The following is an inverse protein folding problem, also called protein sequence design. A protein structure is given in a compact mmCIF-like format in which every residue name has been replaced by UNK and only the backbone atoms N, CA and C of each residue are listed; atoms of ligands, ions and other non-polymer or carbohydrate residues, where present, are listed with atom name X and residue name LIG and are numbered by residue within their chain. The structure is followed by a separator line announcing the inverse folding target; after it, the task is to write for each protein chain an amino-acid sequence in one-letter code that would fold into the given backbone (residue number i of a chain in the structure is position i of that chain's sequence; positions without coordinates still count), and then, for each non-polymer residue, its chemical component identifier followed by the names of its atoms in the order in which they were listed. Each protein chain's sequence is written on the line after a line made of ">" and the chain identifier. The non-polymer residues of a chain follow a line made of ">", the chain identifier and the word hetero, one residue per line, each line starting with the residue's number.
data_IF_940707958162
#
_entry.id   IF_940707958162
#
_cell.length_a   1.000
_cell.length_b   1.000
_cell.length_c   1.000
_cell.angle_alpha   90.00
_cell.angle_beta   90.00
_cell.angle_gamma   90.00
#
_symmetry.space_group_name_H-M   'P 1'
#
loop_
_entity.id
_entity.type
_entity.pdbx_description
1 polymer ?
#
# COMPACT_ATOMS: atom_id res chain seq x y z
N UNK A 1 28.17 -20.74 13.16
CA UNK A 1 27.52 -19.55 14.23
C UNK A 1 26.13 -20.32 14.08
N UNK A 2 25.25 -20.56 14.99
CA UNK A 2 23.91 -21.17 14.61
C UNK A 2 23.08 -20.32 14.64
N UNK A 3 22.19 -20.18 13.75
CA UNK A 3 21.25 -18.90 13.59
C UNK A 3 20.37 -18.10 15.05
N UNK A 4 20.40 -18.91 16.25
CA UNK A 4 19.93 -19.06 17.32
C UNK A 4 20.22 -18.05 18.15
N UNK A 5 21.91 -18.49 18.44
CA UNK A 5 23.01 -17.45 18.62
C UNK A 5 23.25 -15.85 18.35
N UNK A 6 23.20 -15.84 17.29
CA UNK A 6 23.02 -14.42 16.49
C UNK A 6 22.20 -14.08 16.72
N UNK A 7 20.55 -14.59 16.79
CA UNK A 7 19.71 -13.77 16.53
C UNK A 7 19.10 -13.41 18.34
N UNK A 8 20.31 -14.20 19.13
CA UNK A 8 19.82 -13.81 20.93
C UNK A 8 18.66 -14.52 21.38
N UNK A 9 18.37 -15.71 20.39
CA UNK A 9 17.44 -16.60 20.79
C UNK A 9 17.89 -17.92 21.66
N UNK A 10 17.80 -17.65 23.64
CA UNK A 10 18.30 -18.62 23.98
C UNK A 10 16.91 -19.50 24.47
N UNK A 11 15.86 -19.36 24.74
CA UNK A 11 14.35 -20.10 24.78
C UNK A 11 13.57 -20.44 23.92
N UNK A 12 12.65 -21.40 23.57
CA UNK A 12 11.61 -21.60 22.31
C UNK A 12 10.88 -20.43 22.67
N UNK A 13 10.69 -20.21 23.78
CA UNK A 13 9.88 -18.97 23.91
C UNK A 13 10.23 -17.48 23.30
N UNK A 14 11.26 -17.50 23.24
CA UNK A 14 12.31 -16.71 22.76
C UNK A 14 11.93 -16.24 21.61
N UNK A 15 12.20 -17.56 20.37
CA UNK A 15 11.56 -17.53 18.93
C UNK A 15 10.31 -17.60 18.80
N UNK A 16 9.20 -17.90 19.66
CA UNK A 16 7.68 -17.76 19.55
C UNK A 16 7.70 -16.45 19.32
N UNK A 17 7.81 -15.56 20.85
CA UNK A 17 7.71 -14.24 20.70
C UNK A 17 8.37 -13.30 19.48
N UNK A 18 9.69 -13.80 19.17
CA UNK A 18 9.81 -12.91 18.12
C UNK A 18 9.22 -13.38 16.43
N UNK A 19 8.71 -14.39 16.63
CA UNK A 19 7.88 -14.95 15.52
C UNK A 19 6.88 -13.74 15.12
N UNK A 20 5.56 -13.88 16.43
CA UNK A 20 4.83 -12.98 16.50
C UNK A 20 4.91 -11.42 16.98
N UNK A 21 6.16 -10.98 17.06
CA UNK A 21 6.56 -9.26 17.07
C UNK A 21 6.60 -9.27 15.47
N UNK A 22 7.31 -9.96 14.80
CA UNK A 22 7.75 -9.39 13.11
C UNK A 22 6.84 -9.91 12.25
N UNK A 23 5.99 -10.88 12.91
CA UNK A 23 4.15 -10.85 12.00
C UNK A 23 3.41 -9.86 12.47
N UNK A 24 3.01 -9.16 13.72
CA UNK A 24 2.77 -7.65 13.76
C UNK A 24 3.19 -6.47 13.17
N UNK A 25 4.96 -6.47 13.07
CA UNK A 25 5.34 -5.23 12.19
C UNK A 25 4.99 -5.92 10.58
N UNK A 26 4.94 -6.44 10.40
CA UNK A 26 4.56 -7.15 8.77
C UNK A 26 2.95 -7.05 8.49
N UNK A 27 2.20 -7.17 9.48
CA UNK A 27 1.06 -6.79 8.91
C UNK A 27 0.72 -5.01 8.86
N UNK A 28 1.23 -4.20 10.33
CA UNK A 28 1.36 -3.12 10.11
C UNK A 28 1.74 -2.40 8.36
N UNK A 29 2.85 -3.03 8.30
CA UNK A 29 3.95 -2.63 7.34
C UNK A 29 2.40 -2.75 6.13
N UNK A 30 2.01 -3.70 5.88
CA UNK A 30 0.88 -4.10 4.92
C UNK A 30 -0.35 -3.56 5.08
N UNK A 31 -0.39 -2.65 6.08
CA UNK A 31 -1.85 -1.67 6.09
C UNK A 31 -1.37 -0.37 5.91
N UNK A 32 -0.49 -0.27 6.36
CA UNK A 32 0.19 1.31 5.74
C UNK A 32 0.58 1.09 3.99
N UNK A 33 0.77 -0.05 3.47
CA UNK A 33 1.09 0.39 2.17
C UNK A 33 -0.36 0.30 1.58
N UNK A 34 -1.21 -0.22 2.30
CA UNK A 34 -2.60 -0.24 1.42
C UNK A 34 -3.14 0.88 1.78
N UNK A 35 -3.08 1.92 2.93
CA UNK A 35 -3.32 3.31 3.19
C UNK A 35 -2.76 4.40 1.94
N UNK A 36 -1.48 3.69 2.05
CA UNK A 36 -0.76 4.89 0.94
C UNK A 36 -1.34 4.55 -0.71
N UNK A 37 -1.53 3.60 -0.97
CA UNK A 37 -1.83 3.26 -2.10
C UNK A 37 -3.15 3.86 -2.16
N UNK A 38 -4.38 3.50 -1.72
CA UNK A 38 -5.64 3.91 -1.46
C UNK A 38 -5.38 5.62 -1.38
N UNK A 39 -4.53 6.75 -0.81
CA UNK A 39 -4.32 8.28 -1.15
C UNK A 39 -3.65 8.23 -2.30
N UNK A 40 -2.94 7.79 -2.91
CA UNK A 40 -2.33 7.55 -4.06
C UNK A 40 -3.38 7.69 -5.41
N UNK A 41 -4.26 6.58 -5.12
CA UNK A 41 -5.69 7.16 -6.33
C UNK A 41 -6.43 7.79 -5.91
N UNK A 42 -7.04 8.44 -4.58
CA UNK A 42 -7.28 9.51 -4.79
C UNK A 42 -6.43 10.76 -4.81
N UNK A 43 -5.51 10.67 -4.71
CA UNK A 43 -4.67 12.03 -5.11
C UNK A 43 -4.88 12.02 -7.23
N UNK A 44 -4.42 10.67 -7.28
CA UNK A 44 -4.26 10.86 -9.14
C UNK A 44 -5.53 11.77 -9.79
N UNK A 45 -6.75 11.05 -8.64
CA UNK A 45 -8.28 11.63 -9.26
C UNK A 45 -8.17 13.25 -9.36
N UNK A 46 -7.78 13.23 -7.95
CA UNK A 46 -7.37 14.29 -7.43
C UNK A 46 -7.17 15.64 -8.88
N UNK A 47 -6.08 15.26 -8.78
CA UNK A 47 -4.86 16.02 -9.38
C UNK A 47 -5.51 15.98 -11.52
N UNK A 48 -5.90 15.04 -11.62
CA UNK A 48 -6.57 14.36 -12.95
C UNK A 48 -7.82 15.71 -13.04
N UNK A 49 -8.89 16.04 -11.83
CA UNK A 49 -9.99 16.70 -11.81
C UNK A 49 -9.66 18.20 -11.90
N UNK A 50 -8.02 18.78 -11.07
CA UNK A 50 -7.85 19.80 -10.95
C UNK A 50 -6.89 20.39 -12.38
N UNK A 51 -6.41 19.67 -13.12
CA UNK A 51 -5.98 19.80 -14.44
C UNK A 51 -6.56 19.66 -15.24
N UNK A 52 -7.93 19.29 -15.47
CA UNK A 52 -9.24 19.15 -16.44
C UNK A 52 -9.59 19.98 -16.10
N UNK A 53 -9.90 21.51 -14.81
CA UNK A 53 -10.89 21.95 -14.53
C UNK A 53 -10.07 23.55 -14.83
N UNK A 54 -8.77 23.48 -14.52
CA UNK A 54 -8.12 24.45 -14.77
C UNK A 54 -7.66 25.08 -16.18
N UNK A 55 -7.54 23.36 -17.39
CA UNK A 55 -7.22 23.73 -19.01
C UNK A 55 -8.43 24.17 -19.71
N UNK A 56 -9.92 23.60 -19.03
CA UNK A 56 -10.87 23.79 -19.66
C UNK A 56 -11.56 25.14 -19.18
N UNK A 57 -11.26 25.59 -18.16
CA UNK A 57 -11.50 27.21 -17.49
C UNK A 57 -12.00 28.56 -18.41
N UNK A 58 -10.62 28.36 -19.57
CA UNK A 58 -10.82 29.62 -20.19
C UNK A 58 -12.06 29.46 -21.46
N UNK A 59 -12.24 27.97 -21.69
CA UNK A 59 -13.16 27.80 -22.84
C UNK A 59 -14.83 27.91 -21.92
N UNK A 60 -15.12 27.70 -20.58
CA UNK A 60 -16.10 27.55 -19.60
C UNK A 60 -16.52 29.13 -19.24
N UNK A 61 -15.22 30.03 -19.63
CA UNK A 61 -15.76 31.51 -19.07
C UNK A 61 -16.04 31.83 -20.24
N UNK A 62 -15.74 31.69 -21.63
CA UNK A 62 -15.81 32.69 -22.83
C UNK A 62 -17.41 31.83 -22.79
N UNK A 63 -17.60 30.50 -23.02
CA UNK A 63 -18.75 29.54 -23.20
C UNK A 63 -20.02 31.11 -22.56
N UNK A 64 -19.46 31.05 -21.20
CA UNK A 64 -20.37 31.79 -20.06
C UNK A 64 -20.76 32.85 -20.29
N UNK A 65 -19.77 34.09 -21.67
CA UNK A 65 -19.50 35.24 -21.80
C UNK A 65 -20.58 35.31 -23.13
N UNK A 66 -20.50 34.07 -24.14
CA UNK A 66 -21.50 34.19 -25.30
C UNK A 66 -22.40 34.25 -25.71
N UNK A 67 -22.27 35.42 -26.93
CA UNK A 67 -23.89 35.85 -27.21
C UNK A 67 -24.79 34.69 -27.47
N UNK A 68 -24.38 33.90 -28.15
CA UNK A 68 -25.00 32.56 -28.56
C UNK A 68 -24.26 31.66 -27.81
N UNK A 69 -24.95 30.89 -26.88
CA UNK A 69 -24.42 29.64 -25.93
C UNK A 69 -24.53 28.38 -26.64
N UNK A 70 -25.62 28.39 -27.34
CA UNK A 70 -25.83 27.18 -27.99
C UNK A 70 -24.75 26.80 -28.83
N UNK A 71 -24.63 27.82 -29.87
CA UNK A 71 -23.40 27.84 -31.20
C UNK A 71 -22.48 27.46 -30.25
N UNK A 72 -21.92 28.44 -29.56
CA UNK A 72 -21.05 27.86 -29.02
C UNK A 72 -20.50 26.71 -28.32
N UNK A 73 -21.46 26.17 -27.57
CA UNK A 73 -21.65 24.70 -26.53
C UNK A 73 -21.78 23.75 -27.75
N UNK A 74 -21.53 23.94 -29.11
CA UNK A 74 -21.94 22.52 -30.08
C UNK A 74 -20.22 22.69 -30.63
N UNK A 75 -19.71 24.12 -30.43
CA UNK A 75 -18.40 24.19 -31.08
C UNK A 75 -17.57 23.37 -29.76
N UNK A 76 -17.73 23.67 -28.92
CA UNK A 76 -16.69 23.13 -27.78
C UNK A 76 -17.34 22.15 -26.27
N UNK A 77 -18.43 21.77 -26.99
CA UNK A 77 -19.10 20.73 -26.19
C UNK A 77 -18.35 20.19 -25.16
N UNK A 78 -17.32 19.22 -25.49
CA UNK A 78 -15.98 18.39 -25.02
C UNK A 78 -15.71 19.30 -23.99
N UNK A 79 -14.73 20.18 -24.20
CA UNK A 79 -14.44 21.29 -22.99
C UNK A 79 -15.12 21.46 -22.28
N UNK A 80 -16.63 21.85 -22.43
CA UNK A 80 -17.87 22.40 -21.80
C UNK A 80 -18.06 20.63 -20.47
N UNK A 81 -18.56 19.94 -21.23
CA UNK A 81 -18.53 18.82 -20.38
C UNK A 81 -17.52 18.32 -19.10
N UNK A 82 -16.08 18.07 -19.94
CA UNK A 82 -14.97 18.03 -19.13
C UNK A 82 -14.85 19.21 -17.67
N UNK A 83 -15.27 20.15 -18.07
CA UNK A 83 -15.24 21.40 -16.72
C UNK A 83 -16.67 21.13 -16.53
N UNK A 84 -17.19 20.77 -16.14
CA UNK A 84 -18.59 20.70 -15.62
C UNK A 84 -18.25 19.73 -14.65
N UNK A 85 -17.71 18.52 -15.49
CA UNK A 85 -17.71 17.34 -14.87
C UNK A 85 -16.83 17.12 -13.35
N UNK A 86 -15.34 17.92 -13.43
CA UNK A 86 -14.14 18.39 -13.07
C UNK A 86 -15.20 18.95 -11.80
N UNK A 87 -15.90 20.05 -12.35
CA UNK A 87 -15.86 20.79 -11.36
C UNK A 87 -17.23 20.27 -10.18
N UNK A 88 -17.97 19.42 -10.71
CA UNK A 88 -18.92 18.94 -9.68
C UNK A 88 -18.20 17.87 -8.76
N UNK A 89 -17.15 17.12 -9.61
CA UNK A 89 -15.72 16.06 -8.70
C UNK A 89 -15.43 16.92 -7.71
N UNK A 90 -14.68 18.00 -8.28
CA UNK A 90 -14.11 18.73 -6.97
C UNK A 90 -14.79 19.35 -5.83
N UNK A 91 -16.24 19.91 -6.22
CA UNK A 91 -17.13 20.14 -5.14
C UNK A 91 -17.92 19.03 -4.30
N UNK A 92 -17.87 17.83 -4.87
CA UNK A 92 -18.21 16.66 -4.03
C UNK A 92 -17.06 16.57 -2.87
N UNK A 93 -15.75 16.54 -3.31
CA UNK A 93 -14.70 16.45 -2.39
C UNK A 93 -14.88 17.44 -1.74
N UNK A 94 -15.40 18.62 -1.45
CA UNK A 94 -15.35 19.30 -0.57
C UNK A 94 -14.54 20.90 -0.53
N UNK A 95 -14.06 20.67 -2.09
CA UNK A 95 -13.19 21.26 -2.12
C UNK A 95 -13.27 22.90 -2.32
N UNK A 96 -13.37 23.72 -1.57
CA UNK A 96 -13.97 25.19 -1.66
C UNK A 96 -12.91 26.22 -2.82
N UNK A 97 -11.02 25.79 -2.49
CA UNK A 97 -10.50 26.48 -2.79
C UNK A 97 -9.57 25.52 -3.72
N UNK A 98 -9.16 25.99 -5.19
CA UNK A 98 -8.34 25.06 -6.35
C UNK A 98 -7.17 25.13 -5.21
N UNK A 99 -6.72 24.13 -5.36
CA UNK A 99 -5.33 23.75 -4.60
C UNK A 99 -4.47 23.72 -5.64
N UNK A 100 -2.98 23.88 -5.44
CA UNK A 100 -2.23 23.73 -6.93
C UNK A 100 -1.46 23.06 -7.06
N UNK A 101 -1.58 22.59 -8.52
CA UNK A 101 -1.33 21.64 -9.21
C UNK A 101 -0.07 21.09 -9.05
N UNK A 102 1.23 22.04 -8.73
CA UNK A 102 2.74 21.44 -8.64
C UNK A 102 2.56 21.08 -7.41
N UNK A 103 1.73 21.32 -6.60
CA UNK A 103 2.14 20.87 -5.13
C UNK A 103 1.50 19.67 -4.76
N UNK A 104 0.41 19.38 -5.53
CA UNK A 104 -0.45 18.16 -5.55
C UNK A 104 0.54 17.23 -6.30
N UNK A 105 1.29 17.46 -6.92
CA UNK A 105 2.00 16.60 -8.02
C UNK A 105 3.44 16.55 -7.11
N UNK A 106 3.82 17.03 -6.81
CA UNK A 106 4.92 17.10 -5.75
C UNK A 106 4.90 15.94 -4.25
N UNK A 107 3.64 16.08 -3.80
CA UNK A 107 2.97 15.06 -2.79
C UNK A 107 2.86 14.16 -3.42
N UNK A 108 2.28 13.75 -4.38
CA UNK A 108 2.18 12.58 -5.04
C UNK A 108 3.48 11.86 -5.36
N UNK A 109 4.31 12.22 -5.76
CA UNK A 109 5.80 11.66 -5.73
C UNK A 109 6.58 11.62 -4.51
N UNK A 110 6.08 11.84 -3.57
CA UNK A 110 6.91 12.00 -2.29
C UNK A 110 5.76 10.82 -1.74
N UNK A 111 4.60 10.38 -1.70
CA UNK A 111 3.58 9.53 -1.20
C UNK A 111 4.24 8.12 -2.26
N UNK A 112 4.39 8.49 -3.63
CA UNK A 112 5.07 7.26 -4.06
C UNK A 112 6.28 6.69 -4.20
N UNK A 113 7.39 7.94 -3.66
CA UNK A 113 8.52 7.07 -3.11
C UNK A 113 8.45 6.58 -1.36
N UNK A 114 7.32 7.04 -1.08
CA UNK A 114 7.24 6.12 0.45
C UNK A 114 6.47 5.29 0.56
N UNK A 115 5.67 4.23 -1.10
CA UNK A 115 5.08 3.68 -1.09
C UNK A 115 5.93 2.57 -1.52
N UNK A 116 7.10 2.92 -1.93
CA UNK A 116 8.08 1.91 -2.83
C UNK A 116 9.57 1.64 -1.56
N UNK A 117 9.86 2.77 -0.31
CA UNK A 117 9.79 2.31 0.16
C UNK A 117 9.62 1.16 1.53
N UNK A 118 8.50 1.42 1.86
CA UNK A 118 7.32 0.39 2.16
C UNK A 118 7.03 -0.90 1.61
N UNK A 119 7.18 -0.50 0.60
CA UNK A 119 7.22 -2.40 -0.43
C UNK A 119 8.49 -2.71 -0.15
N UNK A 120 9.27 -2.23 -0.57
CA UNK A 120 11.16 -2.62 0.08
C UNK A 120 11.07 -3.38 1.63
N UNK A 121 10.30 -2.65 2.27
CA UNK A 121 10.68 -3.07 4.14
C UNK A 121 9.39 -4.32 4.39
N UNK A 122 8.21 -4.15 3.72
CA UNK A 122 7.60 -4.92 3.90
C UNK A 122 8.45 -6.33 3.06
N UNK A 123 8.60 -6.52 2.32
CA UNK A 123 9.37 -7.93 1.36
C UNK A 123 10.57 -8.16 2.48
N UNK A 124 11.35 -7.37 2.85
CA UNK A 124 12.26 -7.72 4.07
C UNK A 124 11.88 -8.58 5.35
N UNK A 125 10.77 -7.94 6.12
CA UNK A 125 10.05 -8.28 6.72
C UNK A 125 9.63 -9.85 6.36
N UNK A 126 8.67 -10.04 5.56
CA UNK A 126 8.07 -11.37 5.03
C UNK A 126 9.22 -12.22 4.93
N UNK A 127 10.41 -12.08 4.49
CA UNK A 127 11.36 -12.94 4.35
C UNK A 127 11.89 -13.74 5.69
N UNK A 128 11.96 -12.76 6.35
CA UNK A 128 12.59 -12.84 7.83
C UNK A 128 11.72 -13.46 8.35
N UNK A 129 10.31 -13.39 8.34
CA UNK A 129 9.39 -13.83 9.51
C UNK A 129 9.01 -15.52 8.36
N UNK A 130 9.40 -15.97 7.42
CA UNK A 130 9.44 -17.33 6.92
C UNK A 130 10.75 -17.80 7.64
N UNK A 131 11.70 -17.22 7.40
CA UNK A 131 13.08 -17.81 8.01
C UNK A 131 13.03 -18.73 9.34
N UNK A 132 12.16 -17.41 9.88
CA UNK A 132 11.54 -18.15 11.43
C UNK A 132 10.59 -19.32 11.95
N UNK A 133 10.00 -18.95 10.73
CA UNK A 133 8.88 -19.80 10.70
C UNK A 133 9.19 -21.57 10.27
N UNK A 134 10.33 -21.42 9.34
CA UNK A 134 10.95 -22.57 8.85
C UNK A 134 12.16 -23.27 10.27
N UNK A 135 12.78 -22.57 11.25
CA UNK A 135 13.18 -22.80 12.23
C UNK A 135 12.80 -23.22 12.97
N UNK A 136 11.38 -22.68 13.23
CA UNK A 136 10.38 -23.72 14.32
C UNK A 136 10.14 -24.57 14.05
N UNK A 137 9.24 -24.76 12.79
CA UNK A 137 8.85 -25.86 12.06
C UNK A 137 10.37 -27.18 12.55
N UNK A 138 11.53 -26.85 11.95
CA UNK A 138 12.59 -27.46 12.13
C UNK A 138 12.39 -28.27 14.00
N UNK A 139 12.49 -27.16 14.60
CA UNK A 139 13.10 -27.21 16.33
C UNK A 139 11.48 -28.10 16.88
N UNK A 140 10.78 -27.95 15.83
CA UNK A 140 9.41 -28.77 16.50
C UNK A 140 9.17 -30.21 16.17
N UNK A 141 10.07 -30.35 15.06
CA UNK A 141 10.18 -31.45 14.18
C UNK A 141 11.20 -32.40 15.15
N UNK A 142 12.40 -32.16 15.92
CA UNK A 142 13.11 -32.23 16.62
C UNK A 142 12.37 -32.87 17.68
N UNK A 143 11.76 -31.66 18.46
CA UNK A 143 10.97 -32.03 19.68
C UNK A 143 9.76 -33.16 19.98
N UNK A 144 9.61 -33.62 19.10
CA UNK A 144 8.64 -34.40 18.57
C UNK A 144 9.31 -36.09 18.05
N UNK A 145 10.34 -36.27 17.75
CA UNK A 145 10.74 -37.08 17.41
C UNK A 145 11.93 -37.26 18.73
N UNK A 146 11.79 -36.74 19.65
CA UNK A 146 12.65 -37.19 20.61
C UNK A 146 11.39 -37.34 21.47
N UNK A 147 9.72 -37.00 21.45
CA UNK A 147 8.73 -37.16 22.14
C UNK A 147 8.48 -39.08 21.53
N UNK A 148 9.00 -39.42 20.76
CA UNK A 148 8.77 -40.89 20.08
C UNK A 148 9.47 -41.54 21.27
N UNK A 149 9.32 -42.39 21.84
CA UNK A 149 10.11 -44.02 22.58
C UNK A 149 10.75 -44.42 21.16
N UNK A 150 12.07 -44.83 21.35
CA UNK A 150 12.14 -46.36 20.74
C UNK A 150 11.33 -47.26 20.38
N UNK A 151 10.14 -47.10 19.48
CA UNK A 151 9.46 -48.01 19.47
C UNK A 151 10.19 -49.06 17.89
N UNK A 152 10.93 -50.05 18.52
CA UNK A 152 11.55 -51.02 17.20
C UNK A 152 13.02 -51.12 17.94
N UNK A 153 13.45 -51.34 18.75
CA UNK A 153 14.68 -51.89 19.43
C UNK A 153 14.12 -52.87 19.92
N UNK A 154 13.88 -54.28 19.64
CA UNK A 154 13.14 -55.35 20.16
C UNK A 154 12.61 -56.70 19.45
N UNK A 155 13.30 -57.10 18.21
CA UNK A 155 12.64 -58.64 17.75
C UNK A 155 14.08 -58.61 16.67
N UNK A 156 15.31 -58.76 17.82
CA UNK A 156 15.98 -60.38 17.30
C UNK A 156 16.14 -60.78 18.32
N UNK A 157 15.54 -62.20 18.05
CA UNK A 157 15.51 -63.78 18.17
C UNK A 157 14.64 -64.41 18.83
N UNK A 158 14.38 -65.68 18.64
CA UNK A 158 13.19 -66.57 18.64
C UNK A 158 13.23 -67.86 17.70
#
# INVERSE_FOLDING_TARGET
>A
MNFLTEHKIEQYADLVSRIEEMAAESGQAADALKDAEKRLADMAVLIKNVSTYQKTKPVYDAYRKARNREKYRAGQEQAIILHEAAARSLKAAGIAKLPNLAALQSEYEALQAQKEALYADYGKLKKKVREYDIIKQNIDSILQADRQPEREKGTERG
#
